data_IF_724092228793
#
_entry.id   IF_724092228793
#
_cell.length_a   1.000
_cell.length_b   1.000
_cell.length_c   1.000
_cell.angle_alpha   90.00
_cell.angle_beta   90.00
_cell.angle_gamma   90.00
#
_symmetry.space_group_name_H-M   'P 1'
#
loop_
_entity.id
_entity.type
_entity.pdbx_description
1 polymer ?
2 non-polymer ?
3 non-polymer ?
4 non-polymer ?
5 non-polymer ?
6 water ?
#
# COMPACT_ATOMS: atom_id res chain seq x y z
N UNK A 13 5.02 -9.50 -24.36
CA UNK A 13 3.71 -9.96 -23.91
C UNK A 13 3.62 -9.95 -22.39
N UNK A 14 4.54 -10.65 -21.74
CA UNK A 14 4.54 -10.72 -20.29
C UNK A 14 4.98 -9.39 -19.69
N UNK A 15 4.63 -9.20 -18.42
CA UNK A 15 4.96 -7.97 -17.72
C UNK A 15 6.46 -7.82 -17.58
N UNK A 16 6.95 -6.62 -17.83
CA UNK A 16 8.37 -6.28 -17.67
C UNK A 16 8.51 -5.50 -16.37
N UNK A 17 9.18 -6.04 -15.35
CA UNK A 17 9.28 -5.35 -14.06
C UNK A 17 10.04 -4.04 -14.20
N UNK A 18 9.52 -2.96 -13.62
CA UNK A 18 10.27 -1.69 -13.62
C UNK A 18 11.55 -1.82 -12.83
N UNK A 19 12.48 -0.87 -12.97
CA UNK A 19 13.70 -0.90 -12.15
C UNK A 19 13.37 -0.73 -10.67
N UNK A 20 14.28 -1.23 -9.83
CA UNK A 20 14.07 -1.20 -8.39
C UNK A 20 14.29 0.20 -7.84
N UNK A 21 13.46 0.57 -6.87
CA UNK A 21 13.59 1.83 -6.17
C UNK A 21 14.71 1.73 -5.14
N UNK A 22 15.20 2.86 -4.61
CA UNK A 22 16.30 2.79 -3.64
C UNK A 22 15.89 2.11 -2.36
N UNK A 23 16.82 1.36 -1.78
CA UNK A 23 16.66 0.71 -0.49
C UNK A 23 17.77 1.23 0.42
N UNK A 24 17.39 1.75 1.58
CA UNK A 24 18.34 2.28 2.55
C UNK A 24 18.37 1.40 3.79
N UNK A 25 19.58 1.17 4.30
CA UNK A 25 19.80 0.38 5.51
C UNK A 25 20.54 1.26 6.51
N UNK A 26 19.82 2.15 7.20
CA UNK A 26 20.49 3.11 8.09
C UNK A 26 21.11 2.42 9.29
N UNK A 27 22.26 2.94 9.71
CA UNK A 27 22.86 2.51 10.96
C UNK A 27 22.02 2.98 12.13
N UNK A 28 22.40 2.53 13.34
CA UNK A 28 21.68 2.96 14.53
C UNK A 28 21.77 4.46 14.73
N UNK A 29 22.89 5.07 14.33
CA UNK A 29 23.02 6.52 14.44
C UNK A 29 22.08 7.25 13.49
N UNK A 30 22.06 6.81 12.23
CA UNK A 30 21.18 7.42 11.24
C UNK A 30 19.71 7.15 11.52
N UNK A 31 19.40 6.09 12.27
CA UNK A 31 18.03 5.69 12.57
C UNK A 31 17.44 6.44 13.75
N UNK A 32 18.14 7.46 14.27
CA UNK A 32 17.68 8.13 15.48
C UNK A 32 16.45 8.98 15.23
N UNK A 33 16.47 9.78 14.16
CA UNK A 33 15.38 10.68 13.81
C UNK A 33 14.89 10.38 12.40
N UNK A 34 13.61 10.03 12.22
CA UNK A 34 13.10 9.74 10.87
C UNK A 34 13.11 10.92 9.93
N UNK A 35 12.62 12.07 10.41
CA UNK A 35 12.57 13.26 9.56
C UNK A 35 13.97 13.73 9.16
N UNK A 36 14.94 13.60 10.07
CA UNK A 36 16.32 13.93 9.71
C UNK A 36 16.86 12.98 8.64
N UNK A 37 16.55 11.68 8.77
CA UNK A 37 17.05 10.71 7.80
C UNK A 37 16.36 10.88 6.45
N UNK A 38 15.04 11.06 6.44
CA UNK A 38 14.32 11.25 5.19
C UNK A 38 14.78 12.52 4.49
N UNK A 39 15.09 13.56 5.27
CA UNK A 39 15.60 14.79 4.67
C UNK A 39 16.96 14.62 4.03
N UNK A 40 17.77 13.69 4.52
CA UNK A 40 19.10 13.49 3.96
C UNK A 40 19.06 12.61 2.72
N UNK A 41 18.20 11.58 2.71
CA UNK A 41 18.07 10.73 1.52
C UNK A 41 17.23 11.37 0.44
N UNK A 42 16.64 12.54 0.71
CA UNK A 42 15.72 13.16 -0.25
C UNK A 42 16.33 13.42 -1.63
N UNK A 43 17.58 13.89 -1.77
CA UNK A 43 18.11 14.13 -3.13
C UNK A 43 18.01 12.94 -4.06
N UNK A 44 18.12 11.72 -3.55
CA UNK A 44 17.96 10.53 -4.39
C UNK A 44 16.52 10.04 -4.40
N UNK A 45 15.89 9.93 -3.23
CA UNK A 45 14.59 9.27 -3.14
C UNK A 45 13.49 10.10 -3.81
N UNK A 46 13.61 11.42 -3.82
CA UNK A 46 12.59 12.22 -4.50
C UNK A 46 12.67 12.10 -6.02
N UNK A 47 13.80 11.61 -6.53
CA UNK A 47 13.92 11.34 -7.96
C UNK A 47 13.35 9.98 -8.36
N UNK A 48 12.97 9.15 -7.39
CA UNK A 48 12.30 7.89 -7.67
C UNK A 48 10.88 7.83 -7.13
N UNK A 49 10.44 8.84 -6.41
CA UNK A 49 9.08 8.85 -5.85
C UNK A 49 8.89 8.04 -4.59
N UNK A 50 9.36 6.79 -4.58
CA UNK A 50 9.26 5.93 -3.43
C UNK A 50 10.65 5.41 -3.09
N UNK A 51 10.81 5.02 -1.82
CA UNK A 51 12.02 4.36 -1.38
C UNK A 51 11.68 3.42 -0.23
N UNK A 52 12.55 2.44 -0.01
CA UNK A 52 12.38 1.46 1.04
C UNK A 52 13.46 1.65 2.09
N UNK A 53 13.07 1.50 3.36
CA UNK A 53 13.97 1.71 4.48
C UNK A 53 13.94 0.47 5.35
N UNK A 54 15.09 -0.21 5.48
CA UNK A 54 15.21 -1.38 6.33
C UNK A 54 15.76 -0.95 7.69
N UNK A 55 15.01 -1.09 8.77
CA UNK A 55 15.54 -0.73 10.10
C UNK A 55 16.70 -1.63 10.48
N UNK A 56 17.47 -1.26 11.50
CA UNK A 56 18.53 -2.14 11.98
C UNK A 56 17.97 -3.50 12.37
N UNK A 57 18.85 -4.51 12.29
CA UNK A 57 18.40 -5.90 12.42
C UNK A 57 17.72 -6.17 13.76
N UNK A 58 18.13 -5.47 14.82
CA UNK A 58 17.59 -5.70 16.15
C UNK A 58 16.45 -4.75 16.51
N UNK A 59 15.91 -4.02 15.54
CA UNK A 59 14.73 -3.17 15.74
C UNK A 59 13.51 -3.97 15.30
N UNK A 60 12.82 -4.57 16.27
CA UNK A 60 11.69 -5.46 16.00
C UNK A 60 10.55 -5.09 16.95
N UNK A 61 9.64 -4.22 16.50
CA UNK A 61 8.52 -3.85 17.36
C UNK A 61 7.53 -4.99 17.48
N UNK A 62 6.84 -5.11 18.61
CA UNK A 62 5.80 -6.14 18.74
C UNK A 62 4.54 -5.73 17.98
N UNK A 63 3.69 -6.73 17.75
CA UNK A 63 2.39 -6.49 17.14
C UNK A 63 1.38 -6.25 18.25
N UNK A 64 0.82 -5.04 18.29
CA UNK A 64 0.02 -4.58 19.43
C UNK A 64 -1.46 -4.45 19.12
N UNK A 65 -1.93 -4.98 18.00
CA UNK A 65 -3.36 -4.95 17.72
C UNK A 65 -4.10 -5.94 18.61
N UNK A 66 -5.39 -5.63 18.86
CA UNK A 66 -6.25 -6.52 19.62
C UNK A 66 -6.74 -7.61 18.69
N UNK A 67 -6.01 -8.74 18.68
CA UNK A 67 -6.25 -9.78 17.69
C UNK A 67 -7.55 -10.52 17.98
N UNK A 68 -7.88 -10.70 19.26
CA UNK A 68 -9.05 -11.51 19.61
C UNK A 68 -10.34 -10.87 19.11
N UNK A 69 -10.43 -9.54 19.15
CA UNK A 69 -11.63 -8.83 18.75
C UNK A 69 -11.54 -8.22 17.35
N UNK A 70 -10.42 -8.42 16.64
CA UNK A 70 -10.23 -7.82 15.33
C UNK A 70 -11.20 -8.44 14.33
N UNK A 71 -12.17 -7.64 13.87
CA UNK A 71 -13.14 -8.09 12.89
C UNK A 71 -13.38 -6.98 11.88
N UNK A 72 -13.65 -7.37 10.63
CA UNK A 72 -13.81 -6.39 9.57
C UNK A 72 -14.51 -7.04 8.39
N UNK A 73 -15.16 -6.20 7.59
CA UNK A 73 -15.74 -6.63 6.31
C UNK A 73 -14.92 -6.01 5.19
N UNK A 74 -14.13 -6.79 4.47
CA UNK A 74 -13.25 -6.21 3.45
C UNK A 74 -14.02 -5.81 2.20
N UNK A 75 -13.40 -4.93 1.43
CA UNK A 75 -14.00 -4.49 0.18
C UNK A 75 -13.70 -5.50 -0.93
N UNK A 76 -14.67 -5.66 -1.83
CA UNK A 76 -14.57 -6.59 -2.94
C UNK A 76 -13.89 -5.88 -4.10
N UNK A 77 -12.90 -6.54 -4.70
CA UNK A 77 -12.11 -5.95 -5.79
C UNK A 77 -12.14 -6.89 -6.99
N UNK A 78 -12.75 -6.42 -8.09
CA UNK A 78 -12.74 -7.13 -9.36
C UNK A 78 -11.56 -6.60 -10.17
N UNK A 79 -10.57 -7.47 -10.41
CA UNK A 79 -9.32 -7.02 -11.02
C UNK A 79 -9.53 -6.39 -12.40
N UNK A 80 -10.46 -6.94 -13.19
CA UNK A 80 -10.64 -6.50 -14.57
C UNK A 80 -11.87 -5.60 -14.75
N UNK A 81 -12.24 -4.85 -13.72
CA UNK A 81 -13.48 -4.08 -13.78
C UNK A 81 -13.41 -2.96 -14.83
N UNK A 82 -12.22 -2.40 -15.06
CA UNK A 82 -12.10 -1.34 -16.06
C UNK A 82 -12.14 -1.92 -17.48
N UNK A 83 -11.50 -3.06 -17.70
CA UNK A 83 -11.54 -3.69 -19.02
C UNK A 83 -12.94 -4.18 -19.35
N UNK A 84 -13.73 -4.57 -18.34
CA UNK A 84 -15.09 -5.02 -18.58
C UNK A 84 -16.00 -3.91 -19.09
N UNK A 85 -15.58 -2.65 -18.95
CA UNK A 85 -16.41 -1.54 -19.43
C UNK A 85 -16.54 -1.57 -20.94
N UNK A 86 -15.52 -2.09 -21.63
CA UNK A 86 -15.49 -2.11 -23.09
C UNK A 86 -16.59 -3.02 -23.65
N UNK A 90 -24.55 -4.85 -20.65
CA UNK A 90 -24.02 -5.17 -19.32
C UNK A 90 -24.45 -6.55 -18.85
N UNK A 91 -23.73 -7.10 -17.87
CA UNK A 91 -24.06 -8.42 -17.34
C UNK A 91 -25.38 -8.40 -16.58
N UNK A 92 -26.06 -9.55 -16.56
CA UNK A 92 -27.34 -9.67 -15.87
C UNK A 92 -27.16 -9.54 -14.36
N UNK A 93 -27.95 -8.64 -13.75
CA UNK A 93 -27.89 -8.43 -12.31
C UNK A 93 -26.50 -7.94 -11.87
N UNK A 94 -25.97 -6.96 -12.61
CA UNK A 94 -24.68 -6.40 -12.23
C UNK A 94 -24.82 -5.55 -10.97
N UNK A 95 -23.76 -5.54 -10.16
CA UNK A 95 -23.78 -4.92 -8.86
C UNK A 95 -24.02 -5.88 -7.72
N UNK A 96 -24.25 -7.17 -8.00
CA UNK A 96 -24.48 -8.19 -6.99
C UNK A 96 -23.58 -9.40 -7.23
N UNK A 97 -22.37 -9.18 -7.77
CA UNK A 97 -21.54 -10.30 -8.19
C UNK A 97 -21.09 -11.16 -7.01
N UNK A 98 -20.70 -10.53 -5.92
CA UNK A 98 -20.03 -11.21 -4.81
C UNK A 98 -20.85 -11.11 -3.54
N UNK A 99 -21.02 -12.23 -2.86
CA UNK A 99 -21.64 -12.23 -1.54
C UNK A 99 -20.70 -11.60 -0.52
N UNK A 100 -21.28 -11.05 0.55
CA UNK A 100 -20.54 -10.27 1.53
C UNK A 100 -20.16 -11.15 2.71
N UNK A 101 -18.89 -11.11 3.10
CA UNK A 101 -18.38 -11.89 4.22
C UNK A 101 -17.69 -10.99 5.24
N UNK A 102 -17.98 -11.22 6.51
CA UNK A 102 -17.23 -10.62 7.61
C UNK A 102 -16.17 -11.60 8.08
N UNK A 103 -14.97 -11.09 8.36
CA UNK A 103 -13.85 -11.93 8.75
C UNK A 103 -13.27 -11.48 10.08
N UNK A 104 -12.64 -12.42 10.76
CA UNK A 104 -11.63 -12.12 11.76
C UNK A 104 -10.26 -12.13 11.10
N UNK A 105 -9.24 -11.73 11.86
CA UNK A 105 -7.88 -11.80 11.33
C UNK A 105 -7.52 -13.24 10.95
N UNK A 106 -7.98 -14.21 11.74
CA UNK A 106 -7.66 -15.61 11.48
C UNK A 106 -8.43 -16.13 10.27
N UNK A 107 -9.74 -15.88 10.23
CA UNK A 107 -10.55 -16.41 9.13
C UNK A 107 -10.20 -15.75 7.80
N UNK A 108 -9.77 -14.48 7.82
CA UNK A 108 -9.32 -13.84 6.59
C UNK A 108 -8.02 -14.46 6.11
N UNK A 109 -7.10 -14.75 7.02
CA UNK A 109 -5.85 -15.38 6.63
C UNK A 109 -6.05 -16.79 6.09
N UNK A 110 -6.97 -17.54 6.69
CA UNK A 110 -7.29 -18.87 6.19
C UNK A 110 -7.87 -18.78 4.77
N UNK A 111 -8.77 -17.83 4.54
CA UNK A 111 -9.29 -17.61 3.20
C UNK A 111 -8.18 -17.17 2.25
N UNK A 112 -7.31 -16.27 2.70
CA UNK A 112 -6.28 -15.72 1.84
C UNK A 112 -5.28 -16.79 1.41
N UNK A 113 -4.80 -17.59 2.37
CA UNK A 113 -3.86 -18.65 2.05
C UNK A 113 -4.50 -19.72 1.16
N UNK A 114 -5.76 -20.07 1.43
CA UNK A 114 -6.44 -21.06 0.60
C UNK A 114 -6.61 -20.55 -0.83
N UNK A 115 -6.92 -19.27 -0.99
CA UNK A 115 -7.07 -18.72 -2.34
C UNK A 115 -5.77 -18.81 -3.12
N UNK A 116 -4.66 -18.37 -2.51
CA UNK A 116 -3.40 -18.32 -3.24
C UNK A 116 -2.86 -19.71 -3.54
N UNK A 117 -2.91 -20.62 -2.55
CA UNK A 117 -2.42 -21.96 -2.78
C UNK A 117 -3.25 -22.70 -3.83
N UNK A 118 -4.56 -22.44 -3.87
CA UNK A 118 -5.39 -23.07 -4.89
C UNK A 118 -5.18 -22.43 -6.26
N UNK A 119 -4.91 -21.13 -6.31
CA UNK A 119 -4.74 -20.46 -7.59
C UNK A 119 -3.45 -20.92 -8.28
N UNK A 120 -2.34 -20.97 -7.53
CA UNK A 120 -1.06 -21.33 -8.10
C UNK A 120 -0.71 -22.81 -7.94
N UNK A 121 -1.53 -23.57 -7.22
CA UNK A 121 -1.34 -25.01 -7.05
C UNK A 121 0.00 -25.33 -6.40
N UNK A 122 0.35 -24.57 -5.36
CA UNK A 122 1.59 -24.78 -4.62
C UNK A 122 1.49 -24.02 -3.31
N UNK A 123 2.34 -24.34 -2.33
CA UNK A 123 2.32 -23.60 -1.07
C UNK A 123 2.55 -22.11 -1.30
N UNK A 124 1.93 -21.29 -0.45
CA UNK A 124 1.89 -19.85 -0.68
C UNK A 124 3.29 -19.25 -0.66
N UNK A 125 4.17 -19.78 0.21
CA UNK A 125 5.52 -19.25 0.31
C UNK A 125 6.42 -19.69 -0.84
N UNK A 126 5.97 -20.63 -1.67
CA UNK A 126 6.75 -21.12 -2.79
C UNK A 126 6.39 -20.43 -4.10
N UNK A 127 5.44 -19.50 -4.09
CA UNK A 127 5.05 -18.78 -5.30
C UNK A 127 6.03 -17.62 -5.49
N UNK A 128 6.74 -17.57 -6.61
CA UNK A 128 7.69 -16.46 -6.82
C UNK A 128 6.97 -15.12 -6.90
N UNK A 129 7.60 -14.09 -6.33
CA UNK A 129 7.01 -12.76 -6.39
C UNK A 129 6.87 -12.26 -7.82
N UNK A 130 7.79 -12.69 -8.71
CA UNK A 130 7.68 -12.29 -10.11
C UNK A 130 6.48 -12.93 -10.79
N UNK A 131 6.08 -14.12 -10.36
CA UNK A 131 4.94 -14.78 -10.98
C UNK A 131 3.63 -14.13 -10.55
N UNK A 132 3.49 -13.82 -9.26
CA UNK A 132 2.31 -13.10 -8.78
C UNK A 132 2.19 -11.76 -9.50
N UNK A 133 3.33 -11.08 -9.68
CA UNK A 133 3.32 -9.78 -10.37
C UNK A 133 2.88 -9.94 -11.83
N UNK A 134 3.45 -10.92 -12.52
CA UNK A 134 3.09 -11.15 -13.92
C UNK A 134 1.63 -11.55 -14.04
N UNK A 135 1.14 -12.38 -13.11
CA UNK A 135 -0.25 -12.85 -13.19
C UNK A 135 -1.22 -11.73 -12.82
N UNK A 136 -0.84 -10.88 -11.86
CA UNK A 136 -1.72 -9.79 -11.45
C UNK A 136 -2.05 -8.88 -12.63
N UNK A 137 -1.02 -8.45 -13.37
CA UNK A 137 -1.25 -7.53 -14.47
C UNK A 137 -1.88 -8.21 -15.67
N UNK A 138 -1.69 -9.53 -15.82
CA UNK A 138 -2.43 -10.25 -16.85
C UNK A 138 -3.91 -10.30 -16.52
N UNK A 139 -4.25 -10.51 -15.26
CA UNK A 139 -5.66 -10.58 -14.86
C UNK A 139 -6.34 -9.22 -14.93
N UNK A 140 -5.60 -8.14 -14.69
CA UNK A 140 -6.19 -6.80 -14.73
C UNK A 140 -6.70 -6.49 -16.13
N UNK A 141 -6.00 -6.96 -17.16
CA UNK A 141 -6.37 -6.70 -18.54
C UNK A 141 -7.11 -7.85 -19.20
N UNK A 142 -7.40 -8.93 -18.46
CA UNK A 142 -8.02 -10.11 -19.03
C UNK A 142 -9.53 -9.96 -19.08
N UNK A 143 -10.12 -10.19 -20.25
CA UNK A 143 -11.57 -10.20 -20.40
C UNK A 143 -12.15 -11.60 -20.35
N UNK A 144 -11.32 -12.63 -20.40
CA UNK A 144 -11.78 -14.01 -20.41
C UNK A 144 -11.79 -14.66 -19.02
N UNK A 145 -11.16 -14.03 -18.03
CA UNK A 145 -11.07 -14.58 -16.68
C UNK A 145 -11.38 -13.48 -15.68
N UNK A 146 -12.42 -13.68 -14.87
CA UNK A 146 -12.86 -12.71 -13.89
C UNK A 146 -12.42 -13.18 -12.51
N UNK A 147 -11.33 -12.62 -12.01
CA UNK A 147 -10.80 -12.93 -10.69
C UNK A 147 -11.25 -11.86 -9.72
N UNK A 148 -11.78 -12.28 -8.57
CA UNK A 148 -12.32 -11.39 -7.55
C UNK A 148 -11.63 -11.70 -6.23
N UNK A 149 -11.09 -10.66 -5.60
CA UNK A 149 -10.42 -10.77 -4.31
C UNK A 149 -11.04 -9.77 -3.35
N UNK A 150 -10.55 -9.77 -2.11
CA UNK A 150 -11.04 -8.91 -1.06
C UNK A 150 -9.87 -8.24 -0.35
N UNK A 151 -10.08 -7.01 0.11
CA UNK A 151 -9.04 -6.20 0.72
C UNK A 151 -9.57 -5.58 2.00
N UNK A 152 -8.95 -5.89 3.12
CA UNK A 152 -9.27 -5.21 4.36
C UNK A 152 -8.61 -3.86 4.44
N UNK A 153 -9.15 -2.90 3.68
CA UNK A 153 -8.50 -1.61 3.48
C UNK A 153 -9.18 -0.52 4.31
N UNK A 154 -8.38 0.49 4.68
CA UNK A 154 -8.85 1.66 5.42
C UNK A 154 -9.53 1.25 6.73
N UNK A 155 -8.88 0.39 7.48
CA UNK A 155 -9.28 0.05 8.84
C UNK A 155 -8.57 1.02 9.78
N UNK A 156 -9.34 1.83 10.49
CA UNK A 156 -8.75 2.84 11.36
C UNK A 156 -8.03 2.19 12.53
N UNK A 157 -6.88 2.76 12.90
CA UNK A 157 -6.16 2.29 14.07
C UNK A 157 -6.90 2.57 15.37
N UNK A 158 -7.97 3.36 15.33
CA UNK A 158 -8.76 3.60 16.53
C UNK A 158 -9.74 2.46 16.82
N UNK A 159 -9.99 1.57 15.85
CA UNK A 159 -10.96 0.52 16.04
C UNK A 159 -10.43 -0.56 16.98
N UNK A 160 -9.27 -1.15 16.65
CA UNK A 160 -8.69 -2.23 17.43
C UNK A 160 -7.27 -1.92 17.89
N UNK A 161 -6.86 -0.66 17.79
CA UNK A 161 -5.51 -0.27 18.16
C UNK A 161 -4.55 -0.33 16.98
N UNK A 162 -3.44 0.39 17.12
CA UNK A 162 -2.41 0.39 16.11
C UNK A 162 -1.60 -0.91 16.18
N UNK A 163 -0.93 -1.22 15.08
CA UNK A 163 -0.01 -2.35 15.08
C UNK A 163 1.19 -2.12 15.97
N UNK A 164 1.56 -0.85 16.20
CA UNK A 164 2.61 -0.42 17.10
C UNK A 164 2.08 -0.27 18.52
N UNK A 165 2.92 -0.52 19.52
CA UNK A 165 2.50 -0.23 20.90
C UNK A 165 2.35 1.27 21.11
N UNK A 166 1.30 1.66 21.83
CA UNK A 166 0.98 3.05 22.10
C UNK A 166 0.76 3.21 23.60
N UNK A 167 1.41 4.22 24.19
CA UNK A 167 1.28 4.49 25.62
C UNK A 167 0.05 5.37 25.88
N UNK A 168 -1.12 4.80 25.60
CA UNK A 168 -2.40 5.46 25.84
C UNK A 168 -3.21 4.78 26.94
N UNK A 169 -2.60 3.85 27.68
CA UNK A 169 -3.25 3.15 28.78
C UNK A 169 -4.49 2.37 28.35
N UNK A 170 -4.46 1.82 27.13
CA UNK A 170 -5.52 0.95 26.65
C UNK A 170 -5.10 -0.50 26.50
N UNK A 171 -3.81 -0.77 26.35
CA UNK A 171 -3.29 -2.12 26.24
C UNK A 171 -1.95 -2.18 26.95
N UNK A 172 -1.65 -3.35 27.53
CA UNK A 172 -0.44 -3.50 28.33
C UNK A 172 0.80 -3.36 27.47
N UNK A 173 1.81 -2.68 28.01
CA UNK A 173 3.09 -2.47 27.35
C UNK A 173 4.18 -3.04 28.25
N UNK A 174 4.93 -4.01 27.73
CA UNK A 174 6.03 -4.59 28.47
C UNK A 174 7.22 -3.65 28.49
N UNK A 175 8.12 -3.79 29.48
CA UNK A 175 9.27 -2.87 29.56
C UNK A 175 10.13 -2.86 28.30
N UNK A 176 10.38 -4.02 27.70
CA UNK A 176 11.19 -4.06 26.49
C UNK A 176 10.43 -3.58 25.27
N UNK A 177 9.13 -3.29 25.39
CA UNK A 177 8.34 -2.76 24.30
C UNK A 177 8.15 -1.25 24.37
N UNK A 178 8.54 -0.63 25.49
CA UNK A 178 8.37 0.81 25.64
C UNK A 178 9.24 1.59 24.65
N UNK A 179 10.39 1.03 24.27
CA UNK A 179 11.25 1.68 23.28
C UNK A 179 10.50 1.89 21.96
N UNK A 180 9.65 0.94 21.58
CA UNK A 180 8.92 1.05 20.32
C UNK A 180 7.70 1.95 20.45
N UNK A 181 7.13 2.05 21.66
CA UNK A 181 6.01 2.99 21.86
C UNK A 181 6.49 4.43 21.80
N UNK A 182 7.75 4.68 22.11
CA UNK A 182 8.32 6.02 22.11
C UNK A 182 9.16 6.31 20.87
N UNK A 183 9.35 5.32 20.00
CA UNK A 183 10.21 5.51 18.84
C UNK A 183 9.61 6.50 17.86
N UNK A 184 10.48 7.31 17.23
CA UNK A 184 10.04 8.21 16.18
C UNK A 184 9.56 7.50 14.93
N UNK A 185 9.98 6.25 14.73
CA UNK A 185 9.51 5.46 13.60
C UNK A 185 8.19 4.77 13.87
N UNK A 186 7.70 4.81 15.11
CA UNK A 186 6.32 4.44 15.39
C UNK A 186 5.39 5.40 14.65
N UNK A 187 4.54 4.85 13.78
CA UNK A 187 3.72 5.69 12.92
C UNK A 187 2.75 6.58 13.71
N UNK A 188 2.44 6.21 14.96
CA UNK A 188 1.64 7.08 15.80
C UNK A 188 2.42 8.29 16.31
N UNK A 189 3.74 8.30 16.14
CA UNK A 189 4.58 9.40 16.60
C UNK A 189 5.12 10.25 15.46
N UNK A 190 4.57 10.10 14.25
CA UNK A 190 4.98 10.95 13.15
C UNK A 190 4.23 12.29 13.20
N UNK A 191 4.88 13.39 12.82
CA UNK A 191 4.17 14.67 12.80
C UNK A 191 3.14 14.72 11.69
N UNK A 192 1.94 15.21 12.01
CA UNK A 192 0.82 15.13 11.09
C UNK A 192 0.15 16.49 10.93
N UNK A 193 0.56 17.47 11.73
CA UNK A 193 -0.11 18.77 11.76
C UNK A 193 0.53 19.70 10.74
N UNK A 194 -0.20 20.00 9.68
CA UNK A 194 0.28 20.91 8.65
C UNK A 194 0.18 22.35 9.12
N UNK A 195 1.18 23.15 8.77
CA UNK A 195 1.21 24.55 9.17
C UNK A 195 0.30 25.38 8.25
N UNK A 196 -0.47 26.27 8.86
CA UNK A 196 -1.36 27.16 8.13
C UNK A 196 -1.85 28.24 9.07
N UNK A 197 -2.36 29.32 8.50
CA UNK A 197 -2.98 30.37 9.29
C UNK A 197 -4.25 29.86 9.95
N UNK A 198 -5.03 29.04 9.23
CA UNK A 198 -6.27 28.50 9.78
C UNK A 198 -6.01 27.62 11.00
N UNK A 199 -4.84 27.00 11.08
CA UNK A 199 -4.52 26.18 12.25
C UNK A 199 -4.42 27.03 13.51
N UNK A 200 -4.10 28.31 13.38
CA UNK A 200 -4.06 29.21 14.52
C UNK A 200 -5.40 29.87 14.79
N UNK A 201 -6.24 30.02 13.76
CA UNK A 201 -7.56 30.60 13.95
C UNK A 201 -8.54 29.57 14.50
N UNK A 202 -8.46 28.33 14.01
CA UNK A 202 -9.31 27.25 14.50
C UNK A 202 -8.96 26.94 15.96
N UNK A 209 -5.46 13.13 13.09
CA UNK A 209 -5.11 12.13 12.08
C UNK A 209 -4.35 10.96 12.72
N UNK A 210 -4.83 9.76 12.45
CA UNK A 210 -4.23 8.54 13.01
C UNK A 210 -3.91 7.59 11.86
N UNK A 211 -3.01 6.63 12.08
CA UNK A 211 -2.68 5.68 11.01
C UNK A 211 -3.86 4.80 10.62
N UNK A 212 -3.78 4.28 9.41
CA UNK A 212 -4.78 3.36 8.87
C UNK A 212 -4.15 1.99 8.65
N UNK A 213 -4.98 0.95 8.72
CA UNK A 213 -4.52 -0.43 8.62
C UNK A 213 -5.01 -1.07 7.34
N UNK A 214 -4.21 -1.99 6.82
CA UNK A 214 -4.52 -2.69 5.57
C UNK A 214 -4.21 -4.17 5.74
N UNK A 215 -5.25 -5.00 5.69
CA UNK A 215 -5.11 -6.45 5.75
C UNK A 215 -5.24 -6.97 4.32
N UNK A 216 -4.15 -7.46 3.76
CA UNK A 216 -4.11 -7.83 2.37
C UNK A 216 -4.18 -9.33 2.13
N UNK A 217 -4.57 -9.68 0.92
CA UNK A 217 -4.46 -11.04 0.39
C UNK A 217 -3.85 -10.95 -0.99
N UNK A 218 -3.55 -12.11 -1.58
CA UNK A 218 -2.99 -12.14 -2.91
C UNK A 218 -3.92 -11.43 -3.90
N UNK A 219 -3.35 -10.51 -4.67
CA UNK A 219 -3.96 -9.72 -5.74
C UNK A 219 -4.74 -8.52 -5.22
N UNK A 220 -4.95 -8.37 -3.91
CA UNK A 220 -5.55 -7.14 -3.41
C UNK A 220 -4.62 -5.97 -3.70
N UNK A 221 -5.20 -4.83 -4.09
CA UNK A 221 -4.39 -3.80 -4.71
C UNK A 221 -4.92 -2.41 -4.39
N UNK A 222 -4.07 -1.41 -4.65
CA UNK A 222 -4.44 -0.01 -4.61
C UNK A 222 -3.91 0.67 -5.87
N UNK A 223 -4.75 1.50 -6.49
CA UNK A 223 -4.42 2.06 -7.79
C UNK A 223 -3.67 3.38 -7.65
N UNK A 224 -3.29 3.95 -8.78
CA UNK A 224 -2.44 5.13 -8.80
C UNK A 224 -3.10 6.32 -8.13
N UNK A 225 -2.38 6.97 -7.23
CA UNK A 225 -2.89 8.13 -6.52
C UNK A 225 -1.74 8.89 -5.89
N UNK A 226 -2.02 10.14 -5.52
CA UNK A 226 -1.16 10.93 -4.66
C UNK A 226 -1.95 11.27 -3.40
N UNK A 227 -1.25 11.77 -2.40
CA UNK A 227 -1.87 12.05 -1.11
C UNK A 227 -2.51 13.42 -1.10
N UNK A 228 -3.49 13.58 -0.20
CA UNK A 228 -4.09 14.88 0.02
C UNK A 228 -3.03 15.89 0.44
N UNK A 229 -3.13 17.10 -0.10
CA UNK A 229 -2.17 18.18 0.12
C UNK A 229 -0.76 17.81 -0.36
N UNK A 230 -0.66 16.84 -1.28
CA UNK A 230 0.63 16.35 -1.78
C UNK A 230 1.53 15.89 -0.63
N UNK A 231 0.93 15.28 0.39
CA UNK A 231 1.66 14.97 1.60
C UNK A 231 2.62 13.80 1.40
N UNK A 232 3.67 13.77 2.21
CA UNK A 232 4.45 12.56 2.41
C UNK A 232 3.55 11.46 2.97
N UNK A 233 3.98 10.22 2.80
CA UNK A 233 3.36 9.10 3.49
C UNK A 233 4.44 8.09 3.87
N UNK A 234 4.22 7.43 5.00
CA UNK A 234 5.11 6.38 5.46
C UNK A 234 4.27 5.13 5.71
N UNK A 235 4.82 3.98 5.32
CA UNK A 235 4.08 2.71 5.33
C UNK A 235 4.97 1.64 5.95
N UNK A 236 4.38 0.85 6.86
CA UNK A 236 5.12 -0.20 7.54
C UNK A 236 4.36 -1.51 7.41
N UNK A 237 5.06 -2.57 6.98
CA UNK A 237 4.49 -3.89 6.88
C UNK A 237 4.80 -4.66 8.16
N UNK A 238 3.79 -4.85 9.01
CA UNK A 238 4.02 -5.50 10.30
C UNK A 238 4.41 -6.97 10.13
N UNK A 239 3.66 -7.71 9.32
CA UNK A 239 3.96 -9.11 9.08
C UNK A 239 3.28 -9.56 7.80
N UNK A 240 3.65 -10.76 7.36
CA UNK A 240 3.00 -11.38 6.22
C UNK A 240 3.85 -11.35 4.96
N UNK A 241 3.22 -11.72 3.86
CA UNK A 241 3.89 -11.77 2.58
C UNK A 241 4.10 -10.36 2.04
N UNK A 242 5.04 -10.19 1.11
CA UNK A 242 5.42 -8.82 0.71
C UNK A 242 4.29 -8.04 0.06
N UNK A 243 4.46 -6.72 0.08
CA UNK A 243 3.60 -5.78 -0.63
C UNK A 243 4.41 -5.19 -1.76
N UNK A 244 3.95 -5.37 -3.00
CA UNK A 244 4.66 -4.90 -4.18
C UNK A 244 4.23 -3.47 -4.50
N UNK A 245 5.21 -2.59 -4.69
CA UNK A 245 4.98 -1.17 -4.88
C UNK A 245 5.42 -0.72 -6.27
N UNK A 246 4.76 0.31 -6.78
CA UNK A 246 5.21 1.05 -7.96
C UNK A 246 5.13 2.53 -7.65
N UNK A 247 6.15 3.27 -8.04
CA UNK A 247 6.23 4.68 -7.73
C UNK A 247 6.69 5.48 -8.93
N UNK A 248 6.21 6.72 -8.99
CA UNK A 248 6.58 7.66 -10.04
C UNK A 248 7.09 8.94 -9.37
N UNK A 249 8.27 9.45 -9.74
CA UNK A 249 8.76 10.67 -9.11
C UNK A 249 7.87 11.88 -9.42
N UNK A 250 7.93 12.86 -8.52
CA UNK A 250 7.04 14.02 -8.63
C UNK A 250 7.32 14.84 -9.88
N UNK A 251 8.56 14.83 -10.39
CA UNK A 251 8.85 15.59 -11.60
C UNK A 251 8.20 14.99 -12.83
N UNK A 252 7.64 13.79 -12.73
CA UNK A 252 6.90 13.16 -13.82
C UNK A 252 5.41 13.09 -13.54
N UNK A 253 4.92 13.83 -12.54
CA UNK A 253 3.51 13.74 -12.17
C UNK A 253 2.60 14.18 -13.31
N UNK A 254 2.96 15.27 -13.99
CA UNK A 254 2.15 15.73 -15.12
C UNK A 254 2.21 14.76 -16.29
N UNK A 255 3.35 14.10 -16.48
CA UNK A 255 3.45 13.11 -17.55
C UNK A 255 2.52 11.94 -17.30
N UNK A 256 2.42 11.48 -16.05
CA UNK A 256 1.49 10.40 -15.73
C UNK A 256 0.05 10.84 -15.94
N UNK A 257 -0.30 12.05 -15.48
CA UNK A 257 -1.66 12.54 -15.66
C UNK A 257 -2.01 12.72 -17.13
N UNK A 258 -1.02 13.05 -17.97
CA UNK A 258 -1.27 13.14 -19.40
C UNK A 258 -1.54 11.78 -20.01
N UNK A 259 -0.79 10.76 -19.60
CA UNK A 259 -1.03 9.40 -20.09
C UNK A 259 -2.42 8.93 -19.65
N UNK A 260 -2.82 9.28 -18.42
CA UNK A 260 -4.17 8.98 -17.96
C UNK A 260 -5.21 9.66 -18.86
N UNK A 261 -5.01 10.95 -19.15
CA UNK A 261 -5.96 11.66 -19.99
C UNK A 261 -6.09 11.03 -21.37
N UNK A 262 -5.03 10.39 -21.86
CA UNK A 262 -5.07 9.78 -23.18
C UNK A 262 -5.71 8.39 -23.16
N UNK A 263 -5.39 7.59 -22.14
CA UNK A 263 -5.72 6.17 -22.17
C UNK A 263 -6.75 5.71 -21.15
N UNK A 264 -6.96 6.46 -20.07
CA UNK A 264 -7.99 6.08 -19.12
C UNK A 264 -9.37 6.14 -19.79
N UNK A 265 -10.34 5.38 -19.28
CA UNK A 265 -11.66 5.36 -19.92
C UNK A 265 -12.25 6.74 -20.08
N UNK A 266 -12.81 7.00 -21.27
CA UNK A 266 -13.32 8.32 -21.60
C UNK A 266 -14.51 8.69 -20.73
N UNK A 267 -15.27 7.72 -20.24
CA UNK A 267 -16.40 8.02 -19.37
C UNK A 267 -15.94 8.64 -18.05
N UNK A 268 -14.71 8.35 -17.63
CA UNK A 268 -14.15 8.92 -16.42
C UNK A 268 -13.17 10.04 -16.70
N UNK A 269 -13.13 10.55 -17.93
CA UNK A 269 -12.11 11.53 -18.31
C UNK A 269 -12.34 12.87 -17.62
N UNK A 270 -13.59 13.31 -17.54
CA UNK A 270 -13.91 14.62 -16.97
C UNK A 270 -14.04 14.59 -15.46
N UNK A 271 -13.71 13.48 -14.81
CA UNK A 271 -13.88 13.39 -13.37
C UNK A 271 -12.74 14.11 -12.65
N UNK A 272 -13.02 14.75 -11.52
CA UNK A 272 -11.95 15.35 -10.71
C UNK A 272 -10.97 14.29 -10.25
N UNK A 273 -9.75 14.76 -9.90
CA UNK A 273 -8.67 13.84 -9.56
C UNK A 273 -9.02 12.98 -8.35
N UNK A 274 -9.68 13.56 -7.35
CA UNK A 274 -10.03 12.80 -6.15
C UNK A 274 -10.95 11.63 -6.48
N UNK A 275 -11.83 11.79 -7.45
CA UNK A 275 -12.73 10.70 -7.81
C UNK A 275 -12.07 9.75 -8.81
N UNK A 276 -11.34 10.29 -9.79
CA UNK A 276 -10.67 9.44 -10.76
C UNK A 276 -9.68 8.51 -10.09
N UNK A 277 -9.01 8.98 -9.03
CA UNK A 277 -8.05 8.17 -8.30
C UNK A 277 -8.69 6.94 -7.64
N UNK A 278 -10.02 6.85 -7.60
CA UNK A 278 -10.66 5.64 -7.11
C UNK A 278 -10.54 4.49 -8.11
N UNK A 279 -10.29 4.79 -9.39
CA UNK A 279 -10.26 3.76 -10.43
C UNK A 279 -9.15 4.05 -11.43
N UNK A 280 -8.03 4.60 -10.97
CA UNK A 280 -6.89 4.87 -11.86
C UNK A 280 -5.96 3.66 -11.90
N UNK A 281 -6.48 2.59 -12.47
CA UNK A 281 -5.71 1.36 -12.65
C UNK A 281 -5.01 1.42 -14.00
N UNK A 282 -3.69 1.29 -14.00
CA UNK A 282 -2.92 1.32 -15.24
C UNK A 282 -1.67 0.48 -15.09
N UNK A 283 -1.42 -0.37 -16.08
CA UNK A 283 -0.23 -1.20 -16.10
C UNK A 283 1.02 -0.31 -16.13
N UNK A 284 2.00 -0.55 -15.25
CA UNK A 284 3.21 0.28 -15.26
C UNK A 284 3.94 0.27 -16.59
N UNK A 285 3.88 -0.82 -17.35
CA UNK A 285 4.54 -0.85 -18.65
C UNK A 285 3.92 0.14 -19.62
N UNK A 286 2.61 0.41 -19.49
CA UNK A 286 1.97 1.41 -20.33
C UNK A 286 2.55 2.79 -20.05
N UNK A 287 2.75 3.11 -18.78
CA UNK A 287 3.38 4.38 -18.42
C UNK A 287 4.82 4.43 -18.92
N UNK A 288 5.56 3.33 -18.76
CA UNK A 288 6.95 3.31 -19.19
C UNK A 288 7.07 3.44 -20.70
N UNK A 289 6.13 2.87 -21.45
CA UNK A 289 6.16 2.99 -22.90
C UNK A 289 5.94 4.44 -23.34
N UNK A 290 5.23 5.23 -22.53
CA UNK A 290 4.99 6.63 -22.81
C UNK A 290 6.01 7.55 -22.16
N UNK A 291 7.14 7.01 -21.70
CA UNK A 291 8.23 7.81 -21.18
C UNK A 291 8.10 8.21 -19.73
N UNK A 292 7.20 7.61 -18.97
CA UNK A 292 7.01 7.93 -17.56
C UNK A 292 7.96 7.03 -16.76
N UNK A 293 8.85 7.59 -15.95
CA UNK A 293 9.72 6.76 -15.12
C UNK A 293 8.93 6.08 -14.00
N UNK A 294 9.08 4.76 -13.90
CA UNK A 294 8.41 3.98 -12.88
C UNK A 294 9.45 3.12 -12.16
N UNK A 295 9.34 3.05 -10.84
CA UNK A 295 10.20 2.21 -10.02
C UNK A 295 9.35 1.27 -9.19
N UNK A 296 9.90 0.10 -8.87
CA UNK A 296 9.19 -0.93 -8.15
C UNK A 296 9.97 -1.33 -6.90
N UNK A 297 9.29 -2.03 -6.00
CA UNK A 297 9.95 -2.68 -4.88
C UNK A 297 9.01 -3.71 -4.27
N UNK A 298 9.60 -4.71 -3.62
CA UNK A 298 8.87 -5.67 -2.80
C UNK A 298 9.13 -5.30 -1.35
N UNK A 299 8.12 -4.73 -0.69
CA UNK A 299 8.23 -4.38 0.72
C UNK A 299 7.97 -5.62 1.56
N UNK A 300 9.00 -6.09 2.26
CA UNK A 300 8.86 -7.28 3.08
C UNK A 300 8.55 -6.90 4.52
N UNK A 301 8.21 -7.92 5.32
CA UNK A 301 7.82 -7.68 6.71
C UNK A 301 8.92 -6.98 7.48
N UNK A 302 8.54 -5.94 8.22
CA UNK A 302 9.49 -5.17 9.00
C UNK A 302 10.18 -4.04 8.26
N UNK A 303 9.77 -3.74 7.03
CA UNK A 303 10.39 -2.70 6.23
C UNK A 303 9.43 -1.54 5.99
N UNK A 304 10.00 -0.35 5.90
CA UNK A 304 9.25 0.87 5.65
C UNK A 304 9.29 1.23 4.18
N UNK A 305 8.21 1.84 3.70
CA UNK A 305 8.16 2.48 2.40
C UNK A 305 7.72 3.92 2.60
N UNK A 306 8.50 4.86 2.08
CA UNK A 306 8.19 6.29 2.15
C UNK A 306 7.86 6.77 0.75
N UNK A 307 6.73 7.48 0.63
CA UNK A 307 6.35 8.14 -0.60
C UNK A 307 6.54 9.65 -0.43
N UNK A 308 7.09 10.27 -1.46
CA UNK A 308 7.46 11.68 -1.40
C UNK A 308 6.33 12.54 -1.96
N UNK A 309 6.37 13.85 -1.71
CA UNK A 309 5.26 14.71 -2.14
C UNK A 309 4.95 14.59 -3.62
N UNK A 310 3.68 14.38 -3.93
CA UNK A 310 3.17 14.32 -5.31
C UNK A 310 3.81 13.16 -6.09
N UNK A 311 4.24 12.12 -5.40
CA UNK A 311 4.76 10.92 -6.04
C UNK A 311 3.61 9.93 -6.19
N UNK A 312 3.15 9.73 -7.42
CA UNK A 312 2.11 8.76 -7.69
C UNK A 312 2.61 7.36 -7.34
N UNK A 313 1.76 6.58 -6.68
CA UNK A 313 2.13 5.23 -6.31
C UNK A 313 0.92 4.30 -6.40
N UNK A 314 1.22 3.02 -6.60
CA UNK A 314 0.23 1.97 -6.69
C UNK A 314 0.90 0.67 -6.31
N UNK A 315 0.09 -0.39 -6.18
CA UNK A 315 0.67 -1.66 -5.82
C UNK A 315 -0.36 -2.71 -5.51
N UNK A 316 0.14 -3.86 -5.10
CA UNK A 316 -0.69 -5.01 -4.78
C UNK A 316 0.03 -5.87 -3.75
N UNK A 317 -0.72 -6.74 -3.10
CA UNK A 317 -0.18 -7.61 -2.06
C UNK A 317 0.10 -9.00 -2.62
N UNK A 318 1.26 -9.56 -2.23
CA UNK A 318 1.64 -10.90 -2.65
C UNK A 318 0.85 -11.97 -1.93
N UNK A 319 0.32 -11.66 -0.75
CA UNK A 319 -0.43 -12.64 0.01
C UNK A 319 -0.94 -12.03 1.30
N UNK A 320 -1.28 -12.90 2.24
CA UNK A 320 -1.78 -12.47 3.54
C UNK A 320 -0.74 -11.64 4.27
N UNK A 321 -1.07 -10.37 4.55
CA UNK A 321 -0.14 -9.49 5.26
C UNK A 321 -0.93 -8.42 6.01
N UNK A 322 -0.20 -7.57 6.73
CA UNK A 322 -0.79 -6.56 7.60
C UNK A 322 0.08 -5.33 7.54
N UNK A 323 -0.48 -4.22 7.06
CA UNK A 323 0.27 -2.98 6.87
C UNK A 323 -0.38 -1.84 7.65
N UNK A 324 0.42 -0.81 7.91
CA UNK A 324 -0.03 0.40 8.59
C UNK A 324 0.58 1.59 7.88
N UNK A 325 -0.24 2.63 7.68
CA UNK A 325 0.17 3.78 6.88
C UNK A 325 -0.39 5.06 7.49
N UNK A 326 0.35 6.16 7.31
CA UNK A 326 -0.09 7.47 7.75
C UNK A 326 0.62 8.53 6.91
N UNK A 327 -0.09 9.62 6.64
CA UNK A 327 0.55 10.78 6.03
C UNK A 327 1.23 11.62 7.08
N UNK A 328 2.41 12.12 6.76
CA UNK A 328 3.16 12.97 7.68
C UNK A 328 3.65 14.22 6.95
N UNK A 329 3.91 15.26 7.74
CA UNK A 329 4.37 16.54 7.22
C UNK A 329 5.74 16.86 7.77
N UNK A 330 6.47 17.69 7.03
CA UNK A 330 7.84 18.03 7.39
C UNK A 330 7.98 19.50 7.73
X LIG B 1 -7.18 3.22 -4.40
X LIG B 1 -7.51 1.42 -2.31
X LIG B 1 -7.68 6.48 -0.21
X LIG B 1 -6.77 6.58 3.46
X LIG B 1 -7.82 7.53 3.93
X LIG B 1 -9.11 7.40 3.18
X LIG B 1 -4.01 4.06 -0.56
X LIG B 1 -1.78 -0.05 0.74
X LIG B 1 -1.70 1.43 0.39
X LIG B 1 -2.82 2.19 0.06
X LIG B 1 -4.90 3.02 -0.40
X LIG B 1 -6.40 2.96 -0.61
X LIG B 1 -6.92 2.64 -2.01
X LIG B 1 -6.73 3.50 -3.08
X LIG B 1 -7.81 2.00 -4.67
X LIG B 1 -7.97 1.09 -3.60
X LIG B 1 -6.73 5.41 -0.68
X LIG B 1 -6.61 6.67 1.92
X LIG B 1 -8.88 7.43 1.65
X LIG B 1 -2.69 3.54 -0.26
X LIG B 1 -0.41 3.42 0.07
X LIG B 1 -0.45 2.08 0.39
X LIG B 1 -8.05 7.34 5.29
X LIG B 1 -7.35 8.84 3.82
X LIG B 1 -4.17 1.90 -0.05
X LIG B 1 -7.89 6.44 1.24
X LIG B 1 -1.51 4.18 -0.25
X LIG B 1 -2.87 -0.68 0.46
X LIG B 1 -7.06 4.14 -0.04
X LIG B 1 -0.80 -0.66 1.30
X LIG B 1 -7.75 0.24 -1.06
X LIG C 1 -1.03 6.36 -0.58
X LIG D 1 -3.84 16.31 -3.86
X LIG D 1 -4.71 15.25 -4.13
X LIG D 1 -4.72 17.55 -3.55
X LIG D 1 -5.13 17.57 -2.23
X LIG D 1 -3.84 18.75 -3.92
X LIG D 1 -4.63 19.89 -3.73
X LIG E 1 19.18 -6.14 8.57
X LIG E 1 17.85 -6.53 8.37
X LIG E 1 19.31 -4.72 7.99
X LIG E 1 19.33 -4.73 6.60
X LIG E 1 20.63 -4.17 8.59
X LIG E 1 20.58 -2.78 8.48
X LIG F 1 -6.54 -1.54 -16.81
X LIG F 1 -7.56 -1.99 -17.62
X LIG F 1 -5.55 -0.76 -17.73
X LIG F 1 -5.46 0.58 -17.38
X LIG F 1 -4.21 -1.50 -17.58
X LIG F 1 -3.25 -0.73 -18.24
X LIG G 1 0.80 -12.05 14.32
X LIG G 1 1.69 -12.56 13.38
X LIG G 1 1.39 -12.35 15.72
X LIG G 1 2.61 -11.74 15.92
X LIG G 1 0.32 -11.85 16.72
X LIG G 1 -0.79 -12.68 16.58
X LIG H 1 14.86 10.46 -12.66
X LIG H 1 14.13 9.32 -12.29
X LIG H 1 15.12 10.36 -14.18
X LIG H 1 16.09 9.41 -14.48
X LIG H 1 13.75 9.99 -14.79
X LIG H 1 13.13 11.19 -15.14
X LIG I 1 -5.80 -9.11 22.98
X LIG I 1 -4.89 -7.97 22.72
X LIG I 1 -7.48 -8.68 22.46
X LIG I 1 -5.44 -10.46 21.83
#
# INVERSE_FOLDING_TARGET
HNMAGVGPGGYAAEFVPPPECPVFEPSWEEFTDPLSFIGRIRPLAEKTGICKIRPPKDWQPPFACEVKSFRFTPRVQRLNELEAMTRVRPREAFGFEQAVREYTLQSFGEMADNFKSDYFNMPVHMVPTELVEKEFWRLVSSIEEDVIVEYGADISSKDFGSGFPVKDGRRKILPEEEEYALSGWNLNNMPVLEQSVLAHINVDISGMKVPWLYVGMCFSSFCWHIEDHWSYSINYLHWGEPKTWYGVPSHAAEQLEEVMRELAPELFESQPDLLHQLVTIMNPNVLMEHGVPVYRTNQCAGEFVVTFPRAYHSGFNQGYNFAEAVNFCT
DKS C10 C13 C17 C20 C21 C24 C26 C02 C03 C04 C06 C07 C08 C09 C11 C12 C16 C19 C25 C27 C29 C30 F22 F23 N05 N18 N28 O01 O15 O31 CL1
MN MN
GOL C1 O1 C2 O2 C3 O3
GOL C1 O1 C2 O2 C3 O3
GOL C1 O1 C2 O2 C3 O3
GOL C1 O1 C2 O2 C3 O3
GOL C1 O1 C2 O2 C3 O3
DMS S O C1 C2
#
